data_IF_931981259738
#
_entry.id   IF_931981259738
#
_cell.length_a   1.000
_cell.length_b   1.000
_cell.length_c   1.000
_cell.angle_alpha   90.00
_cell.angle_beta   90.00
_cell.angle_gamma   90.00
#
_symmetry.space_group_name_H-M   'P 1'
#
loop_
_entity.id
_entity.type
_entity.pdbx_description
1 polymer ?
#
# COMPACT_ATOMS: atom_id res chain seq x y z
N UNK A 1 -7.85 -11.25 -15.29
CA UNK A 1 -7.87 -10.84 -13.78
C UNK A 1 -6.65 -10.42 -13.74
N UNK A 2 -6.00 -9.27 -13.11
CA UNK A 2 -4.60 -8.71 -13.20
C UNK A 2 -4.02 -9.28 -11.88
N UNK A 3 -3.06 -9.33 -11.81
CA UNK A 3 -2.21 -9.75 -10.89
C UNK A 3 -0.77 -8.99 -10.82
N UNK A 4 -0.43 -8.53 -9.45
CA UNK A 4 0.69 -8.21 -9.33
C UNK A 4 1.89 -9.94 -9.19
N UNK A 5 2.97 -9.57 -10.57
CA UNK A 5 3.86 -10.50 -10.17
C UNK A 5 5.06 -10.34 -9.20
N UNK A 6 5.73 -11.11 -8.20
CA UNK A 6 6.45 -10.24 -7.42
C UNK A 6 7.70 -11.33 -7.24
N UNK A 7 7.46 -12.51 -7.51
CA UNK A 7 8.84 -13.70 -8.11
C UNK A 7 8.25 -14.68 -9.27
N UNK A 8 9.14 -15.49 -9.91
CA UNK A 8 8.89 -16.79 -11.04
C UNK A 8 7.70 -17.35 -10.02
N UNK A 9 7.37 -17.20 -8.47
CA UNK A 9 6.91 -18.84 -7.99
C UNK A 9 5.51 -18.04 -7.26
N UNK A 10 5.72 -16.55 -7.22
CA UNK A 10 4.35 -15.79 -6.53
C UNK A 10 3.98 -14.84 -7.27
N UNK A 11 3.17 -14.76 -7.27
CA UNK A 11 2.04 -13.55 -8.36
C UNK A 11 0.74 -13.74 -6.76
N UNK A 12 0.37 -12.42 -6.88
CA UNK A 12 -0.79 -11.48 -6.07
C UNK A 12 -1.90 -11.09 -6.95
N UNK A 13 -2.92 -12.02 -6.97
CA UNK A 13 -4.42 -11.28 -7.58
C UNK A 13 -4.37 -9.66 -6.69
N UNK A 14 -4.83 -8.59 -7.72
CA UNK A 14 -5.23 -7.50 -7.17
C UNK A 14 -6.58 -7.29 -6.58
N UNK A 15 -7.30 -8.87 -6.66
CA UNK A 15 -8.82 -8.59 -5.88
C UNK A 15 -8.22 -8.45 -4.39
N UNK A 16 -6.79 -9.01 -4.16
CA UNK A 16 -6.60 -9.08 -2.88
C UNK A 16 -5.93 -7.64 -2.44
N UNK A 17 -5.41 -6.64 -3.02
CA UNK A 17 -5.00 -5.40 -2.55
C UNK A 17 -6.14 -4.30 -2.57
N UNK A 18 -6.02 -3.72 -1.38
CA UNK A 18 -6.97 -2.83 -1.49
C UNK A 18 -6.46 -1.17 -1.54
N UNK A 19 -7.02 -0.41 -2.26
CA UNK A 19 -6.25 0.66 -2.28
C UNK A 19 -7.14 1.91 -2.54
N UNK A 20 -7.17 2.94 -1.61
CA UNK A 20 -7.59 4.16 -1.12
C UNK A 20 -6.93 5.50 -1.82
N UNK A 21 -7.78 6.24 -2.55
CA UNK A 21 -6.99 7.14 -2.75
C UNK A 21 -7.53 8.35 -2.30
N UNK A 22 -6.57 9.32 -1.67
CA UNK A 22 -6.49 10.64 -0.82
C UNK A 22 -6.38 11.95 -1.63
N UNK A 23 -7.47 12.32 -1.46
CA UNK A 23 -7.26 13.96 -1.70
C UNK A 23 -6.75 14.47 -0.92
N UNK A 24 -5.69 15.48 -1.00
CA UNK A 24 -5.19 16.61 0.17
C UNK A 24 -6.27 17.51 0.05
N UNK A 25 -7.26 17.63 1.22
CA UNK A 25 -8.31 18.77 1.83
C UNK A 25 -7.69 19.14 2.43
N UNK A 26 -6.79 20.57 2.13
CA UNK A 26 -6.21 21.32 2.89
C UNK A 26 -7.05 22.90 3.36
N UNK A 27 -7.96 22.85 4.28
CA UNK A 27 -8.94 24.33 4.29
C UNK A 27 -7.79 25.81 3.53
N UNK A 28 -7.88 26.63 3.04
CA UNK A 28 -7.50 27.51 2.20
C UNK A 28 -6.43 28.38 3.06
N UNK A 29 -5.45 28.36 2.62
CA UNK A 29 -4.40 29.20 2.71
C UNK A 29 -3.99 29.53 0.88
N UNK A 30 -3.94 30.91 0.82
CA UNK A 30 -3.36 31.52 -0.78
C UNK A 30 -2.32 30.78 -1.23
N UNK A 31 -2.25 30.56 -2.34
CA UNK A 31 -1.50 29.79 -3.35
C UNK A 31 -0.97 28.65 -2.69
N UNK A 32 -1.55 27.66 -2.84
CA UNK A 32 -0.75 26.33 -3.55
C UNK A 32 -2.13 24.90 -3.76
N UNK A 33 -3.01 24.96 -4.49
CA UNK A 33 -3.97 23.69 -5.36
C UNK A 33 -2.74 23.18 -5.67
N UNK A 34 -1.93 22.20 -5.04
CA UNK A 34 -1.03 21.12 -5.31
C UNK A 34 -1.58 20.16 -5.40
N UNK A 35 -2.11 19.31 -6.28
CA UNK A 35 -2.95 18.25 -6.62
C UNK A 35 -1.92 16.79 -5.92
N UNK A 36 -1.34 17.21 -4.76
CA UNK A 36 -1.00 15.62 -4.52
C UNK A 36 -1.84 14.66 -3.65
N UNK A 37 -2.09 13.26 -4.96
CA UNK A 37 -2.62 12.27 -4.72
C UNK A 37 -1.96 11.33 -3.82
N UNK A 38 -2.73 11.38 -2.75
CA UNK A 38 -1.94 10.84 -1.58
C UNK A 38 -2.51 8.75 -1.97
N UNK A 39 -1.55 7.76 -2.05
CA UNK A 39 -2.36 6.65 -1.85
C UNK A 39 -2.22 5.43 -0.97
N UNK A 40 -3.37 4.86 -0.55
CA UNK A 40 -2.68 3.98 0.62
C UNK A 40 -3.17 2.57 -0.47
N UNK A 41 -2.27 1.43 0.03
CA UNK A 41 -2.24 0.12 -0.18
C UNK A 41 -2.82 -0.68 1.25
N UNK A 42 -3.66 -1.56 1.15
CA UNK A 42 -3.73 -2.30 1.97
C UNK A 42 -3.50 -4.01 1.54
N UNK A 43 -3.03 -4.52 2.00
CA UNK A 43 -2.94 -5.59 1.91
C UNK A 43 -3.15 -7.08 3.03
N UNK A 44 -4.72 -7.75 2.96
CA UNK A 44 -4.18 -8.99 4.20
C UNK A 44 -3.97 -10.10 3.90
N UNK A 45 -2.69 -10.28 3.90
CA UNK A 45 -1.76 -10.94 3.25
C UNK A 45 -2.27 -12.12 4.51
N UNK A 46 -3.02 -12.65 5.61
CA UNK A 46 -3.11 -13.68 6.72
C UNK A 46 -4.20 -14.36 5.68
N UNK A 47 -5.14 -13.38 5.24
CA UNK A 47 -6.08 -14.72 4.46
C UNK A 47 -6.13 -14.72 2.84
N UNK A 48 -4.29 -14.39 1.89
CA UNK A 48 -3.90 -14.59 0.99
C UNK A 48 -3.92 -16.12 0.82
N UNK A 49 -4.44 -16.25 -0.19
CA UNK A 49 -4.35 -17.65 -0.94
C UNK A 49 -3.22 -18.01 -1.79
N UNK A 50 -2.27 -17.16 -1.66
CA UNK A 50 -1.03 -17.43 -2.77
C UNK A 50 0.06 -17.32 -1.62
N UNK A 51 -0.15 -16.85 -0.59
CA UNK A 51 1.57 -17.06 0.10
C UNK A 51 1.12 -18.22 1.32
N UNK A 52 2.31 -19.38 1.35
CA UNK A 52 2.26 -20.62 2.35
C UNK A 52 2.25 -19.57 3.71
N UNK A 53 2.53 -20.56 4.86
CA UNK A 53 2.22 -19.90 6.33
C UNK A 53 3.87 -19.19 6.51
N UNK A 54 4.69 -20.09 6.42
CA UNK A 54 6.02 -19.74 5.93
C UNK A 54 6.42 -18.02 5.67
N UNK A 55 5.62 -17.76 4.42
CA UNK A 55 5.83 -16.68 3.85
C UNK A 55 5.15 -15.34 4.53
N UNK A 56 3.74 -15.94 5.47
CA UNK A 56 2.89 -15.17 5.72
C UNK A 56 4.08 -15.04 7.47
N UNK A 57 4.52 -15.62 8.05
CA UNK A 57 5.39 -15.37 9.59
C UNK A 57 6.33 -14.73 8.96
N UNK A 58 7.16 -14.77 7.66
CA UNK A 58 8.11 -14.08 7.54
C UNK A 58 7.63 -12.44 7.36
N UNK A 59 6.78 -12.18 6.61
CA UNK A 59 5.82 -10.86 6.44
C UNK A 59 5.48 -10.07 7.62
N UNK A 60 5.08 -11.26 9.33
CA UNK A 60 4.36 -10.20 9.91
C UNK A 60 5.45 -9.87 10.80
N UNK A 61 6.75 -10.55 10.58
CA UNK A 61 8.48 -10.21 11.82
C UNK A 61 9.20 -9.35 10.81
N UNK A 62 8.89 -9.51 9.49
CA UNK A 62 10.09 -8.44 9.07
C UNK A 62 9.42 -7.07 8.82
N UNK A 63 7.83 -6.90 8.18
CA UNK A 63 7.45 -5.91 8.31
C UNK A 63 6.12 -5.78 9.44
N UNK A 64 6.70 -5.93 10.97
CA UNK A 64 5.65 -5.98 11.98
C UNK A 64 5.85 -4.36 12.15
N UNK A 65 6.19 -3.42 11.96
CA UNK A 65 6.17 -1.64 11.86
C UNK A 65 4.91 -1.20 10.65
N UNK A 66 5.01 -2.32 9.52
CA UNK A 66 4.20 -1.25 8.67
C UNK A 66 2.45 -2.70 8.70
N UNK A 67 2.29 -2.86 9.76
CA UNK A 67 1.32 -3.64 10.19
C UNK A 67 0.02 -2.50 11.19
N UNK A 68 -1.17 -2.69 10.44
CA UNK A 68 -2.35 -1.63 10.71
C UNK A 68 -2.73 -2.76 12.37
N UNK A 69 -3.53 -2.12 12.88
CA UNK A 69 -4.32 -2.83 14.26
C UNK A 69 -5.22 -3.93 14.02
N UNK A 70 -5.41 -4.58 12.41
CA UNK A 70 -5.70 -5.47 12.40
C UNK A 70 -4.87 -6.52 11.61
N UNK A 71 -3.35 -6.24 11.92
CA UNK A 71 -2.18 -7.05 10.95
C UNK A 71 -2.69 -7.13 9.89
N UNK A 72 -3.17 -6.49 8.82
CA UNK A 72 -2.90 -6.25 7.56
C UNK A 72 -1.79 -5.14 7.14
N UNK A 73 -1.15 -5.64 6.41
CA UNK A 73 0.01 -4.44 5.70
C UNK A 73 -0.13 -3.61 4.97
N UNK A 74 -0.21 -2.17 5.48
CA UNK A 74 -0.56 -0.95 5.03
C UNK A 74 0.93 0.01 4.57
N UNK A 75 0.73 0.38 3.28
CA UNK A 75 1.49 1.32 2.94
C UNK A 75 1.08 2.81 1.86
N UNK A 76 1.84 3.86 2.79
CA UNK A 76 0.93 4.86 2.26
C UNK A 76 2.43 5.48 1.00
N UNK A 77 1.77 5.69 0.09
CA UNK A 77 2.62 6.12 -1.45
C UNK A 77 2.13 8.00 -1.44
N UNK A 78 3.00 8.60 -1.32
CA UNK A 78 2.49 10.41 -1.59
C UNK A 78 3.40 11.07 -2.74
N UNK A 79 3.18 11.13 -3.89
CA UNK A 79 3.83 11.46 -4.91
C UNK A 79 4.30 13.31 -4.43
N UNK A 80 5.42 13.66 -4.12
CA UNK A 80 5.59 14.91 -3.88
C UNK A 80 6.59 15.32 -5.02
N UNK A 81 5.74 15.75 -6.23
CA UNK A 81 6.74 16.67 -7.09
C UNK A 81 7.60 17.67 -6.14
N UNK A 82 8.90 17.34 -6.08
CA UNK A 82 9.99 18.01 -5.71
C UNK A 82 10.39 18.76 -7.47
N UNK A 83 9.81 20.24 -6.94
CA UNK A 83 10.13 21.23 -8.28
C UNK A 83 11.17 21.88 -8.21
N UNK A 84 12.29 21.26 -8.69
CA UNK A 84 13.94 21.57 -8.42
C UNK A 84 14.23 23.15 -8.57
N UNK A 85 14.70 23.58 -7.43
CA UNK A 85 15.04 24.93 -7.91
C UNK A 85 15.52 25.47 -8.98
#
# INVERSE_FOLDING_TARGET
METLYVSPTLSIPLSELRFKFHRSSGPGGQNVNKLNTSVELQYDFVHSAVLSDEQRQRIAEKLATRLNSTGALSIQSERFRTQGR
#
